data_IF_630774152369
#
_entry.id   IF_630774152369
#
_cell.length_a   1.000
_cell.length_b   1.000
_cell.length_c   1.000
_cell.angle_alpha   90.00
_cell.angle_beta   90.00
_cell.angle_gamma   90.00
#
_symmetry.space_group_name_H-M   'P 1'
#
loop_
_entity.id
_entity.type
_entity.pdbx_description
1 polymer ?
#
# COMPACT_ATOMS: atom_id res chain seq x y z
N UNK A 1 16.93 -14.93 5.57
CA UNK A 1 16.92 -15.03 4.11
C UNK A 1 16.38 -13.92 3.43
N UNK A 2 17.62 -13.83 2.38
CA UNK A 2 17.25 -12.41 1.71
C UNK A 2 16.20 -12.83 -0.02
N UNK A 3 15.11 -12.68 0.21
CA UNK A 3 14.48 -13.19 -1.32
C UNK A 3 15.39 -12.55 -2.61
N UNK A 4 15.29 -13.04 -3.25
CA UNK A 4 16.26 -13.05 -4.64
C UNK A 4 14.87 -11.43 -5.24
N UNK A 5 15.91 -10.82 -5.72
CA UNK A 5 15.24 -8.73 -6.06
C UNK A 5 13.70 -9.33 -6.91
N UNK A 6 14.02 -10.40 -7.54
CA UNK A 6 12.80 -10.66 -8.11
C UNK A 6 11.42 -10.95 -7.72
N UNK A 7 11.57 -11.84 -6.43
CA UNK A 7 10.60 -12.26 -5.70
C UNK A 7 9.74 -11.27 -4.91
N UNK A 8 10.55 -10.13 -4.82
CA UNK A 8 9.44 -8.96 -3.77
C UNK A 8 8.80 -8.27 -4.76
N UNK A 9 9.44 -7.78 -6.11
CA UNK A 9 8.69 -6.91 -7.17
C UNK A 9 7.52 -8.33 -7.42
N UNK A 10 7.53 -9.36 -7.68
CA UNK A 10 6.36 -10.07 -8.12
C UNK A 10 5.34 -10.16 -6.85
N UNK A 11 5.71 -9.66 -5.49
CA UNK A 11 4.91 -9.92 -4.20
C UNK A 11 4.16 -8.91 -4.10
N UNK A 12 4.84 -7.86 -4.31
CA UNK A 12 4.03 -6.07 -4.83
C UNK A 12 3.66 -6.00 -5.85
N UNK A 13 3.45 -6.30 -6.64
CA UNK A 13 2.73 -7.45 -8.11
C UNK A 13 1.42 -7.33 -8.04
N UNK A 14 1.60 -8.63 -7.49
CA UNK A 14 0.27 -9.50 -7.10
C UNK A 14 -0.30 -8.42 -5.79
N UNK A 15 -0.13 -8.26 -5.29
CA UNK A 15 -0.95 -7.42 -4.02
C UNK A 15 -1.53 -6.03 -4.93
N UNK A 16 -0.79 -5.59 -5.79
CA UNK A 16 -1.57 -4.50 -6.47
C UNK A 16 -2.50 -4.59 -7.46
N UNK A 17 -2.20 -5.78 -7.81
CA UNK A 17 -3.47 -6.63 -8.92
C UNK A 17 -4.55 -6.83 -8.08
N UNK A 18 -4.55 -7.71 -6.70
CA UNK A 18 -5.15 -7.94 -5.46
C UNK A 18 -6.30 -6.49 -4.85
N UNK A 19 -5.48 -5.61 -4.44
CA UNK A 19 -6.04 -4.01 -4.50
C UNK A 19 -7.12 -3.68 -6.03
N UNK A 20 -6.16 -3.23 -6.69
CA UNK A 20 -7.12 -2.85 -8.04
C UNK A 20 -8.09 -4.08 -8.63
N UNK A 21 -8.18 -5.74 -8.26
CA UNK A 21 -9.58 -6.02 -8.02
C UNK A 21 -10.41 -6.19 -7.32
N UNK A 22 -10.39 -5.70 -5.66
CA UNK A 22 -11.03 -5.15 -4.89
C UNK A 22 -11.60 -4.02 -5.17
N UNK A 23 -11.13 -2.78 -5.74
CA UNK A 23 -11.60 -1.68 -6.25
C UNK A 23 -12.31 -1.90 -7.57
N UNK A 24 -12.12 -2.72 -8.15
CA UNK A 24 -13.07 -3.10 -9.48
C UNK A 24 -12.26 -2.26 -11.00
N UNK A 25 -11.21 -2.10 -10.86
CA UNK A 25 -10.13 -1.05 -11.43
C UNK A 25 -10.01 -2.24 -12.51
N UNK A 26 -9.64 -1.57 -14.03
CA UNK A 26 -8.82 -2.08 -15.03
C UNK A 26 -7.62 -1.79 -14.93
N UNK A 27 -6.27 -2.08 -15.46
CA UNK A 27 -4.76 -1.61 -15.02
C UNK A 27 -4.39 -0.57 -16.16
N UNK A 28 -5.77 -0.04 -16.39
CA UNK A 28 -5.23 1.39 -17.88
C UNK A 28 -6.16 2.34 -16.34
N UNK A 29 -6.78 2.16 -15.30
CA UNK A 29 -7.32 3.43 -14.68
C UNK A 29 -6.57 3.55 -13.47
N UNK A 30 -5.50 2.76 -13.18
CA UNK A 30 -4.47 2.44 -12.56
C UNK A 30 -2.90 3.55 -13.00
N UNK A 31 -3.01 2.94 -14.35
CA UNK A 31 -2.11 3.50 -14.82
C UNK A 31 -2.15 5.11 -15.09
N UNK A 32 -3.31 5.32 -15.41
CA UNK A 32 -3.91 6.57 -15.53
C UNK A 32 -3.56 7.76 -13.90
N UNK A 33 -3.85 6.94 -13.48
CA UNK A 33 -4.04 7.69 -11.86
C UNK A 33 -2.58 7.85 -11.42
N UNK A 34 -1.70 7.34 -11.52
CA UNK A 34 -0.38 7.16 -11.50
C UNK A 34 0.53 8.22 -12.79
N UNK A 35 0.00 8.07 -13.56
CA UNK A 35 0.58 9.00 -15.14
C UNK A 35 1.47 8.37 -15.85
N UNK A 36 0.95 6.82 -16.02
CA UNK A 36 2.29 6.11 -17.00
C UNK A 36 1.26 5.38 -17.74
N UNK A 37 2.24 4.89 -18.82
CA UNK A 37 1.62 4.25 -19.81
C UNK A 37 0.83 2.96 -18.90
N UNK A 38 0.12 2.03 -19.33
CA UNK A 38 -0.99 0.85 -19.48
C UNK A 38 0.40 -0.21 -19.18
N UNK A 39 0.92 0.06 -20.55
CA UNK A 39 2.02 -1.17 -20.44
C UNK A 39 3.03 -0.86 -19.29
N UNK A 40 3.29 0.09 -18.67
CA UNK A 40 4.13 0.28 -17.62
C UNK A 40 3.70 0.23 -16.55
N UNK A 41 2.08 0.08 -16.37
CA UNK A 41 1.37 -0.61 -15.00
C UNK A 41 1.57 -1.82 -15.22
N UNK A 42 1.10 -2.72 -15.90
CA UNK A 42 1.31 -3.97 -16.31
C UNK A 42 2.69 -4.53 -16.01
N UNK A 43 3.79 -4.31 -16.48
CA UNK A 43 5.13 -4.78 -15.74
C UNK A 43 5.40 -4.47 -14.13
N UNK A 44 4.93 -3.23 -13.96
CA UNK A 44 4.55 -3.60 -12.29
C UNK A 44 3.99 -4.78 -11.36
N UNK A 45 2.39 -4.94 -12.00
CA UNK A 45 2.22 -5.68 -11.55
C UNK A 45 2.63 -7.40 -11.70
N UNK A 46 3.56 -7.35 -12.91
CA UNK A 46 4.06 -9.09 -13.18
C UNK A 46 5.32 -9.15 -12.64
N UNK A 47 5.62 -7.57 -11.84
CA UNK A 47 7.31 -7.75 -10.61
C UNK A 47 8.21 -7.34 -11.80
N UNK A 48 8.02 -7.64 -13.00
CA UNK A 48 9.63 -7.07 -14.04
C UNK A 48 9.91 -5.51 -13.70
N UNK A 49 9.03 -5.13 -13.40
CA UNK A 49 9.22 -3.40 -12.99
C UNK A 49 9.38 -3.20 -11.65
N UNK A 50 9.93 -2.40 -10.98
CA UNK A 50 9.62 -1.99 -9.49
C UNK A 50 8.64 -0.80 -9.46
N UNK A 51 7.70 -0.77 -8.33
CA UNK A 51 6.89 0.73 -8.02
C UNK A 51 7.99 1.74 -7.27
N UNK A 52 7.60 3.05 -8.00
CA UNK A 52 8.50 3.56 -7.15
C UNK A 52 7.63 3.78 -6.46
N UNK A 53 8.68 4.73 -4.92
CA UNK A 53 8.26 5.25 -3.40
C UNK A 53 6.77 6.54 -3.99
N UNK A 54 6.94 6.89 -5.13
CA UNK A 54 5.98 8.33 -5.79
C UNK A 54 4.50 7.79 -5.88
N UNK A 55 5.08 6.70 -6.53
CA UNK A 55 3.77 6.10 -7.10
C UNK A 55 2.83 5.54 -5.61
N UNK A 56 3.61 4.96 -4.71
CA UNK A 56 3.34 4.71 -3.56
C UNK A 56 2.00 5.80 -2.59
N UNK A 57 2.64 6.68 -2.72
CA UNK A 57 2.46 8.05 -2.22
C UNK A 57 1.05 8.72 -2.99
N UNK A 58 1.35 8.48 -4.14
CA UNK A 58 0.06 8.81 -5.45
C UNK A 58 -1.29 7.68 -4.69
N UNK A 59 -0.90 6.40 -4.98
CA UNK A 59 -1.66 5.23 -4.43
C UNK A 59 -2.68 5.43 -3.08
N UNK A 60 -1.77 6.19 -2.13
CA UNK A 60 -2.17 6.75 -0.86
C UNK A 60 -3.20 7.55 -0.72
N UNK A 61 -2.49 9.10 -1.55
CA UNK A 61 -3.65 9.84 -1.35
C UNK A 61 -5.24 9.54 -2.47
N UNK A 62 -4.94 9.05 -3.14
CA UNK A 62 -5.88 8.92 -4.33
C UNK A 62 -6.54 7.76 -3.14
N UNK A 63 -6.40 6.58 -3.03
CA UNK A 63 -7.00 5.24 -2.92
C UNK A 63 -7.59 5.52 -1.23
N UNK A 64 -6.57 5.96 -0.32
CA UNK A 64 -6.62 5.61 0.72
C UNK A 64 -5.84 4.44 1.28
N UNK A 65 -5.20 4.08 0.52
CA UNK A 65 -4.23 2.41 0.46
C UNK A 65 -3.13 2.55 1.80
N UNK A 66 -2.76 1.86 2.85
CA UNK A 66 -2.26 1.65 3.58
C UNK A 66 -1.45 0.84 3.09
N UNK A 67 0.02 1.06 3.13
CA UNK A 67 1.29 0.97 1.80
C UNK A 67 1.94 -0.33 2.59
N UNK A 68 1.57 -0.78 4.17
CA UNK A 68 1.59 -1.79 4.78
C UNK A 68 1.06 -3.30 3.48
N UNK A 69 -0.28 -3.15 2.85
CA UNK A 69 -0.53 -3.81 2.29
C UNK A 69 0.14 -4.33 1.63
N UNK A 70 1.14 -3.75 0.68
CA UNK A 70 1.58 -3.60 -0.34
C UNK A 70 2.95 -4.69 0.05
N UNK A 71 3.73 -3.80 1.08
CA UNK A 71 5.48 -4.41 1.90
C UNK A 71 5.07 -5.16 2.62
N UNK A 72 3.96 -5.22 3.78
CA UNK A 72 4.40 -6.69 4.73
C UNK A 72 4.06 -8.02 4.23
N UNK A 73 4.93 -8.46 4.45
CA UNK A 73 5.05 -10.31 4.33
C UNK A 73 3.86 -10.33 5.67
N UNK A 74 2.91 -11.38 5.37
CA UNK A 74 2.21 -12.26 6.68
C UNK A 74 1.27 -11.78 7.13
N UNK A 75 0.75 -10.62 6.34
CA UNK A 75 -0.28 -10.23 7.00
C UNK A 75 -1.74 -10.00 5.66
N UNK A 76 -3.11 -10.92 5.91
CA UNK A 76 -4.27 -10.96 5.19
C UNK A 76 -4.81 -9.33 5.44
N UNK A 77 -5.26 -9.09 4.00
CA UNK A 77 -6.13 -7.83 3.88
C UNK A 77 -7.13 -7.03 4.90
N UNK A 78 -6.23 -6.07 6.07
CA UNK A 78 -7.10 -5.91 6.54
C UNK A 78 -7.63 -4.41 5.59
N UNK A 79 -9.34 -5.10 6.17
CA UNK A 79 -10.47 -3.90 5.33
C UNK A 79 -10.26 -2.56 6.03
N UNK A 80 -8.78 -1.83 5.76
CA UNK A 80 -8.64 -0.69 5.95
C UNK A 80 -9.61 0.25 5.68
N UNK A 81 -10.85 0.12 4.98
CA UNK A 81 -11.92 1.08 4.17
C UNK A 81 -13.31 1.28 4.96
N UNK A 82 -13.01 0.88 6.07
CA UNK A 82 -14.30 0.86 6.68
C UNK A 82 -14.43 1.14 8.72
N UNK A 83 -13.02 1.95 8.95
CA UNK A 83 -13.08 2.21 10.20
C UNK A 83 -12.58 3.60 10.44
N UNK A 84 -12.59 4.46 9.75
CA UNK A 84 -12.20 6.12 10.45
C UNK A 84 -11.69 5.54 12.12
N UNK A 85 -10.83 5.95 12.60
CA UNK A 85 -10.71 6.29 14.17
C UNK A 85 -11.28 7.36 13.79
N UNK A 86 -12.07 7.56 15.49
CA UNK A 86 -12.20 9.19 15.76
C UNK A 86 -11.62 9.97 16.03
N UNK A 87 -11.28 11.26 16.66
CA UNK A 87 -10.29 11.78 17.07
C UNK A 87 -10.05 11.26 18.14
N UNK A 88 -10.25 11.00 19.18
CA UNK A 88 -10.67 10.56 20.51
C UNK A 88 -9.69 9.04 20.37
N UNK A 89 -10.13 8.04 19.33
CA UNK A 89 -9.19 7.03 19.13
C UNK A 89 -8.19 7.04 19.04
N UNK A 90 -7.46 8.40 17.90
CA UNK A 90 -6.66 8.44 17.65
C UNK A 90 -5.76 9.16 18.76
N UNK A 91 -5.88 9.81 19.75
CA UNK A 91 -5.31 10.58 20.52
C UNK A 91 -4.84 9.50 21.69
N UNK A 92 -5.97 8.70 22.25
CA UNK A 92 -5.58 7.15 22.87
C UNK A 92 -4.43 6.04 22.50
N UNK A 93 -3.93 6.28 21.21
CA UNK A 93 -3.22 5.74 20.43
C UNK A 93 -1.99 6.35 20.73
N UNK A 94 -2.06 7.66 20.62
CA UNK A 94 -0.75 8.22 20.79
C UNK A 94 -0.40 8.28 22.00
N UNK A 95 -1.15 8.63 23.13
CA UNK A 95 -0.76 8.82 24.64
C UNK A 95 -0.05 7.58 24.55
N UNK A 96 -0.74 5.99 24.52
CA UNK A 96 -0.14 4.84 24.49
C UNK A 96 1.26 4.71 23.60
N UNK A 97 1.23 5.21 23.10
CA UNK A 97 2.79 5.08 22.34
C UNK A 97 3.77 5.85 22.71
N UNK A 98 3.63 7.05 23.71
CA UNK A 98 4.58 7.95 24.22
C UNK A 98 5.00 7.43 25.23
N UNK A 99 4.24 6.99 25.93
CA UNK A 99 3.80 6.14 27.53
C UNK A 99 4.88 4.90 26.91
N UNK A 100 4.91 4.09 25.73
CA UNK A 100 5.77 2.75 25.75
C UNK A 100 7.39 3.56 25.42
N UNK A 101 7.30 4.54 24.98
CA UNK A 101 8.79 4.85 24.92
C UNK A 101 9.10 6.26 25.39
N UNK A 102 8.75 6.18 26.60
CA UNK A 102 9.22 7.19 27.51
C UNK A 102 9.25 8.63 27.19
N UNK A 103 8.28 9.35 26.21
CA UNK A 103 8.53 10.75 25.21
C UNK A 103 7.61 11.48 26.23
N UNK A 104 7.73 11.90 27.00
CA UNK A 104 7.17 13.55 27.62
C UNK A 104 6.67 14.38 26.57
N UNK A 105 5.69 14.89 26.63
CA UNK A 105 5.71 16.35 25.74
C UNK A 105 5.39 17.45 26.42
#
# INVERSE_FOLDING_TARGET
MVLPENDFQKIVGERLRGFRSVQRLKQIDLAETLGIYQSQYSRIESGEVSLSLYYVIVLMDKYDLNPSFIFRNGEKMIDVGKRKMSLEEKVDRYEAILRENNIDI
#
